data_IF_347474587306
#
_entry.id   IF_347474587306
#
_cell.length_a   1.000
_cell.length_b   1.000
_cell.length_c   1.000
_cell.angle_alpha   90.00
_cell.angle_beta   90.00
_cell.angle_gamma   90.00
#
_symmetry.space_group_name_H-M   'P 1'
#
loop_
_entity.id
_entity.type
_entity.pdbx_description
1 polymer ?
#
# COMPACT_ATOMS: atom_id res chain seq x y z
N UNK A 1 24.50 -3.28 -27.95
CA UNK A 1 23.49 -4.13 -27.67
C UNK A 1 22.54 -4.69 -26.48
N UNK A 2 21.07 -4.59 -27.13
CA UNK A 2 20.31 -4.15 -26.17
C UNK A 2 20.37 -5.45 -24.89
N UNK A 3 20.19 -4.30 -23.81
CA UNK A 3 20.43 -5.38 -22.52
C UNK A 3 18.94 -6.06 -21.87
N UNK A 4 18.52 -6.73 -22.26
CA UNK A 4 17.26 -8.05 -22.42
C UNK A 4 16.90 -7.79 -21.21
N UNK A 5 16.24 -7.11 -20.60
CA UNK A 5 15.58 -6.75 -19.14
C UNK A 5 14.91 -8.42 -18.91
N UNK A 6 13.88 -8.76 -19.86
CA UNK A 6 13.96 -9.75 -19.60
C UNK A 6 14.59 -10.96 -19.33
N UNK A 7 15.59 -11.52 -18.89
CA UNK A 7 17.02 -12.39 -19.09
C UNK A 7 17.50 -12.18 -17.50
N UNK A 8 17.11 -11.18 -16.69
CA UNK A 8 17.35 -11.04 -15.71
C UNK A 8 15.85 -11.37 -14.41
N UNK A 9 14.78 -11.34 -15.09
CA UNK A 9 13.60 -11.26 -14.44
C UNK A 9 13.64 -12.74 -14.13
N UNK A 10 13.05 -13.39 -12.95
CA UNK A 10 12.50 -14.57 -12.43
C UNK A 10 11.16 -14.43 -13.31
N UNK A 11 11.44 -16.33 -13.77
CA UNK A 11 10.65 -16.45 -15.01
C UNK A 11 9.34 -17.08 -14.03
N UNK A 12 9.58 -17.77 -12.29
CA UNK A 12 8.07 -18.10 -11.50
C UNK A 12 7.31 -16.84 -11.35
N UNK A 13 8.28 -15.94 -11.17
CA UNK A 13 7.35 -14.47 -10.38
C UNK A 13 6.67 -13.92 -11.82
N UNK A 14 7.67 -13.74 -12.96
CA UNK A 14 6.39 -13.09 -14.17
C UNK A 14 5.75 -13.87 -14.18
N UNK A 15 5.87 -15.39 -14.27
CA UNK A 15 4.28 -16.34 -14.68
C UNK A 15 3.09 -16.07 -13.46
N UNK A 16 3.71 -15.91 -12.06
CA UNK A 16 2.68 -15.50 -11.18
C UNK A 16 1.97 -14.28 -11.52
N UNK A 17 2.62 -13.28 -12.03
CA UNK A 17 2.40 -11.98 -12.41
C UNK A 17 1.00 -11.84 -13.06
N UNK A 18 1.50 -12.59 -14.46
CA UNK A 18 0.57 -13.05 -15.77
C UNK A 18 -0.87 -13.57 -15.50
N UNK A 19 -0.70 -14.39 -14.55
CA UNK A 19 -1.82 -15.00 -13.94
C UNK A 19 -2.49 -14.67 -13.46
N UNK A 20 -2.13 -13.53 -11.98
CA UNK A 20 -2.66 -13.20 -11.61
C UNK A 20 -3.85 -11.43 -12.47
N UNK A 21 -2.96 -11.08 -13.15
CA UNK A 21 -3.43 -10.23 -14.21
C UNK A 21 -4.13 -10.85 -15.27
N UNK A 22 -4.31 -11.76 -15.25
CA UNK A 22 -5.15 -12.45 -16.39
C UNK A 22 -6.67 -12.84 -15.58
N UNK A 23 -6.26 -13.21 -14.43
CA UNK A 23 -7.70 -13.82 -13.05
C UNK A 23 -8.37 -12.44 -13.19
N UNK A 24 -7.81 -11.36 -12.67
CA UNK A 24 -8.34 -10.48 -12.01
C UNK A 24 -9.39 -9.73 -13.77
N UNK A 25 -8.60 -9.81 -15.21
CA UNK A 25 -9.90 -9.15 -16.38
C UNK A 25 -10.43 -10.33 -16.54
N UNK A 26 -10.84 -11.64 -15.92
CA UNK A 26 -11.70 -12.50 -15.93
C UNK A 26 -10.90 -12.92 -17.49
N UNK A 27 -10.27 -13.36 -17.92
CA UNK A 27 -9.98 -14.04 -19.02
C UNK A 27 -8.97 -15.14 -19.32
N UNK A 28 -9.78 -16.20 -20.21
CA UNK A 28 -9.22 -17.65 -19.87
C UNK A 28 -7.56 -17.63 -20.34
N UNK A 29 -6.93 -18.62 -20.47
CA UNK A 29 -5.92 -19.35 -20.42
C UNK A 29 -6.11 -19.35 -22.27
N UNK A 30 -7.49 -19.66 -22.47
CA UNK A 30 -7.54 -20.22 -24.65
C UNK A 30 -7.34 -18.51 -24.76
N UNK A 31 -8.35 -17.71 -24.08
CA UNK A 31 -8.51 -16.30 -24.81
C UNK A 31 -6.88 -16.06 -24.88
N UNK A 32 -6.16 -15.60 -24.12
CA UNK A 32 -4.62 -15.27 -23.29
C UNK A 32 -3.71 -16.24 -24.99
N UNK A 33 -3.92 -17.00 -25.11
CA UNK A 33 -2.92 -17.79 -26.07
C UNK A 33 -3.53 -17.15 -27.26
N UNK A 34 -4.58 -16.74 -27.94
CA UNK A 34 -5.17 -16.80 -29.28
C UNK A 34 -4.48 -14.60 -29.06
N UNK A 35 -4.19 -14.23 -28.73
CA UNK A 35 -3.50 -12.88 -28.31
C UNK A 35 -2.53 -12.75 -28.79
N UNK A 36 -1.45 -13.50 -27.96
CA UNK A 36 -0.22 -13.65 -28.72
C UNK A 36 -0.03 -15.11 -29.84
N UNK A 37 -1.00 -15.59 -30.35
CA UNK A 37 -1.12 -16.65 -31.55
C UNK A 37 -0.49 -17.89 -30.84
N UNK A 38 -0.45 -18.64 -30.03
CA UNK A 38 0.26 -19.81 -29.39
C UNK A 38 -0.54 -20.46 -29.11
N UNK A 39 -0.25 -21.95 -28.39
CA UNK A 39 -1.28 -22.96 -28.20
C UNK A 39 -0.82 -22.62 -26.79
N UNK A 40 -2.90 -22.91 -25.95
CA UNK A 40 -2.90 -22.73 -24.81
C UNK A 40 -1.52 -23.44 -23.63
N UNK A 41 -1.10 -24.30 -24.36
CA UNK A 41 -0.59 -25.30 -23.54
C UNK A 41 0.91 -23.94 -23.23
N UNK A 42 1.37 -22.94 -23.79
CA UNK A 42 1.77 -22.51 -23.88
C UNK A 42 2.10 -21.52 -23.28
N UNK A 43 1.04 -21.01 -22.65
CA UNK A 43 0.65 -19.68 -21.64
C UNK A 43 0.58 -20.79 -20.36
N UNK A 44 -0.15 -21.94 -20.15
CA UNK A 44 0.50 -22.77 -18.79
C UNK A 44 1.84 -22.41 -18.27
N UNK A 45 2.81 -23.17 -19.71
CA UNK A 45 4.23 -23.35 -19.59
C UNK A 45 4.70 -21.96 -19.22
N UNK A 46 4.35 -20.72 -19.41
CA UNK A 46 4.48 -19.49 -19.35
C UNK A 46 4.05 -19.21 -17.80
N UNK A 47 2.76 -19.20 -17.48
CA UNK A 47 2.11 -18.98 -16.25
C UNK A 47 3.17 -19.82 -15.11
N UNK A 48 3.65 -20.98 -15.47
CA UNK A 48 4.58 -21.72 -14.91
C UNK A 48 6.08 -21.45 -14.51
N UNK A 49 6.36 -20.78 -15.24
CA UNK A 49 7.77 -20.25 -15.20
C UNK A 49 8.67 -21.35 -15.74
N UNK A 50 8.19 -22.20 -16.83
CA UNK A 50 8.40 -23.47 -17.44
C UNK A 50 9.18 -22.71 -18.93
N UNK A 51 8.52 -21.93 -19.44
CA UNK A 51 8.87 -21.37 -20.89
C UNK A 51 8.90 -19.56 -20.51
N UNK A 52 10.27 -18.88 -21.21
CA UNK A 52 10.53 -17.43 -21.37
C UNK A 52 9.74 -17.02 -22.58
N UNK A 53 9.08 -15.98 -22.10
CA UNK A 53 8.14 -15.11 -22.96
C UNK A 53 8.54 -13.96 -23.68
N UNK A 54 8.82 -13.73 -24.90
CA UNK A 54 9.11 -12.72 -25.57
C UNK A 54 9.03 -11.99 -25.29
N UNK A 55 9.61 -10.42 -25.53
CA UNK A 55 9.25 -8.92 -25.42
C UNK A 55 7.62 -8.53 -25.91
N UNK A 56 7.45 -8.70 -27.18
CA UNK A 56 6.31 -8.68 -28.14
C UNK A 56 5.32 -9.26 -27.56
N UNK A 57 5.58 -10.37 -27.05
CA UNK A 57 4.49 -11.34 -26.40
C UNK A 57 3.76 -10.40 -25.06
N UNK A 58 5.13 -10.11 -24.36
CA UNK A 58 4.51 -9.32 -22.83
C UNK A 58 3.69 -8.43 -23.62
N UNK A 59 4.08 -7.27 -24.38
CA UNK A 59 3.52 -6.18 -24.71
C UNK A 59 2.15 -6.39 -24.90
N UNK A 60 2.16 -8.02 -26.29
CA UNK A 60 0.19 -8.25 -26.13
C UNK A 60 -0.05 -8.46 -25.07
N UNK A 61 0.10 -9.58 -24.02
CA UNK A 61 -0.59 -9.96 -23.03
C UNK A 61 -0.74 -8.87 -22.19
N UNK A 62 0.25 -7.72 -21.73
CA UNK A 62 -0.16 -6.40 -20.71
C UNK A 62 -1.12 -5.45 -21.43
N UNK A 63 -1.39 -5.37 -22.40
CA UNK A 63 -2.16 -4.42 -23.02
C UNK A 63 -3.71 -5.18 -23.23
N UNK A 64 -3.90 -7.12 -23.22
CA UNK A 64 -4.67 -6.90 -23.17
C UNK A 64 -5.68 -7.59 -22.22
N UNK A 65 -4.29 -7.53 -21.13
CA UNK A 65 -5.02 -7.64 -19.29
C UNK A 65 -4.84 -6.25 -18.85
N UNK A 66 -4.82 -4.97 -19.33
CA UNK A 66 -5.04 -3.61 -18.89
C UNK A 66 -4.26 -3.34 -18.03
N UNK A 67 -2.45 -3.64 -18.24
CA UNK A 67 -1.85 -3.79 -17.04
C UNK A 67 -0.46 -3.00 -18.23
N UNK A 68 0.34 -1.77 -17.35
CA UNK A 68 1.54 -1.57 -18.22
C UNK A 68 2.35 -2.66 -18.01
N UNK A 69 3.27 -2.80 -18.97
CA UNK A 69 4.80 -3.58 -19.45
C UNK A 69 5.74 -3.16 -18.24
N UNK A 70 5.83 -2.51 -17.38
CA UNK A 70 6.51 -2.04 -16.50
C UNK A 70 5.68 -3.14 -14.96
N UNK A 71 4.37 -3.53 -15.08
CA UNK A 71 3.82 -3.98 -13.72
C UNK A 71 4.25 -5.94 -13.79
N UNK A 72 4.49 -6.25 -14.76
CA UNK A 72 5.29 -7.81 -15.15
C UNK A 72 6.63 -7.77 -14.70
N UNK A 73 7.51 -6.53 -15.22
CA UNK A 73 8.85 -6.10 -15.64
C UNK A 73 9.32 -6.15 -13.90
N UNK A 74 9.03 -5.12 -13.13
CA UNK A 74 9.74 -4.68 -12.03
C UNK A 74 10.30 -6.18 -10.95
N UNK A 75 11.25 -5.86 -10.63
CA UNK A 75 12.20 -6.81 -9.78
C UNK A 75 11.39 -7.01 -8.37
N UNK A 76 10.79 -5.94 -8.59
CA UNK A 76 10.06 -5.74 -6.56
C UNK A 76 9.51 -6.60 -6.71
N UNK A 77 9.25 -7.55 -5.44
CA UNK A 77 8.50 -8.75 -4.81
C UNK A 77 6.66 -8.31 -4.81
N UNK A 78 6.32 -9.06 -4.90
CA UNK A 78 4.69 -9.12 -4.78
C UNK A 78 4.46 -8.37 -3.28
N UNK A 79 4.39 -7.48 -3.47
CA UNK A 79 4.21 -7.06 -1.67
C UNK A 79 3.22 -7.78 -0.92
N UNK A 80 3.55 -8.32 -0.01
CA UNK A 80 2.56 -9.03 0.90
C UNK A 80 1.26 -8.39 1.27
N UNK A 81 0.47 -9.72 1.16
CA UNK A 81 -1.20 -8.83 1.37
C UNK A 81 -1.15 -7.46 1.88
N UNK A 82 -1.55 -6.56 1.23
CA UNK A 82 -1.68 -4.78 1.75
C UNK A 82 -3.04 -5.14 3.10
N UNK A 83 -2.85 -5.81 4.02
CA UNK A 83 -4.17 -5.69 4.41
C UNK A 83 -4.51 -4.29 5.05
N UNK A 84 -5.12 -3.43 4.50
CA UNK A 84 -5.84 -2.25 4.63
C UNK A 84 -7.26 -2.20 5.75
N UNK A 85 -6.65 -1.04 6.39
CA UNK A 85 -7.30 -1.45 7.92
C UNK A 85 -8.11 0.09 8.16
N UNK A 86 -9.43 0.37 8.69
CA UNK A 86 -9.87 1.77 8.49
C UNK A 86 -10.35 1.59 10.81
N UNK A 87 -10.27 3.18 10.78
CA UNK A 87 -10.57 3.63 12.06
C UNK A 87 -11.80 3.33 12.94
N UNK A 88 -13.02 3.07 11.64
CA UNK A 88 -14.40 2.59 11.92
C UNK A 88 -14.46 0.99 11.81
N UNK A 89 -15.02 0.47 12.51
CA UNK A 89 -15.73 -0.93 11.23
C UNK A 89 -16.83 -0.60 10.65
N UNK A 90 -16.27 -0.64 9.21
CA UNK A 90 -16.58 -0.75 8.01
C UNK A 90 -17.54 -1.46 7.89
N UNK A 91 -18.75 -0.51 7.96
CA UNK A 91 -20.08 -2.18 8.00
C UNK A 91 -20.08 -1.98 6.26
N UNK A 92 -19.36 -3.09 6.03
CA UNK A 92 -19.70 -4.13 4.61
C UNK A 92 -20.93 -4.14 3.83
N UNK A 93 -21.65 -2.89 3.43
CA UNK A 93 -22.48 -3.20 2.38
C UNK A 93 -22.05 -3.45 1.01
N UNK A 94 -22.67 -4.59 0.00
CA UNK A 94 -22.03 -4.72 -1.15
C UNK A 94 -21.95 -3.36 -1.98
N UNK A 95 -22.75 -2.61 -1.82
CA UNK A 95 -22.38 -1.08 -2.69
C UNK A 95 -21.58 -0.29 -1.88
N UNK A 96 -21.23 -0.09 -1.18
CA UNK A 96 -19.90 0.40 -0.32
C UNK A 96 -18.76 0.09 -0.61
N UNK A 97 -18.82 -1.24 -0.67
CA UNK A 97 -17.23 -2.30 -1.04
C UNK A 97 -16.88 -1.78 -2.76
N UNK A 98 -18.18 -1.66 -3.31
CA UNK A 98 -17.57 -1.76 -4.64
C UNK A 98 -16.85 -0.09 -5.03
N UNK A 99 -17.18 0.95 -4.22
CA UNK A 99 -16.95 2.54 -4.20
C UNK A 99 -15.55 2.34 -3.55
N UNK A 100 -15.26 1.97 -2.79
CA UNK A 100 -14.53 1.85 -1.67
C UNK A 100 -13.04 1.32 -2.49
N UNK A 101 -13.20 0.25 -3.20
CA UNK A 101 -12.49 -0.69 -3.58
C UNK A 101 -11.38 -0.21 -4.41
N UNK A 102 -11.72 0.59 -5.47
CA UNK A 102 -10.36 1.48 -6.67
C UNK A 102 -9.84 2.59 -5.52
N UNK A 103 -10.32 2.73 -4.27
CA UNK A 103 -9.16 3.73 -3.41
C UNK A 103 -8.14 2.77 -2.91
N UNK A 104 -9.14 1.66 -2.08
CA UNK A 104 -7.79 0.85 -1.81
C UNK A 104 -6.85 0.17 -2.91
N UNK A 105 -7.62 0.00 -4.22
CA UNK A 105 -5.96 -0.14 -5.26
C UNK A 105 -5.23 1.22 -5.25
N UNK A 106 -5.24 2.24 -5.40
CA UNK A 106 -4.83 3.39 -5.72
C UNK A 106 -3.92 3.71 -4.32
N UNK A 107 -4.44 3.20 -3.07
CA UNK A 107 -3.60 3.43 -2.08
C UNK A 107 -2.66 2.44 -2.03
N UNK A 108 -2.54 0.82 -2.21
CA UNK A 108 -1.95 -0.18 -2.50
C UNK A 108 -0.65 0.13 -3.31
N UNK A 109 -1.13 0.47 -5.00
CA UNK A 109 -0.37 1.75 -5.55
C UNK A 109 0.54 2.36 -5.06
N UNK A 110 0.30 3.17 -4.19
CA UNK A 110 0.92 4.43 -4.10
C UNK A 110 2.18 4.04 -2.76
N UNK A 111 1.49 3.24 -2.34
CA UNK A 111 2.51 2.43 -1.02
C UNK A 111 3.58 2.19 -2.10
N UNK A 112 3.23 1.28 -2.69
CA UNK A 112 4.16 0.32 -3.33
C UNK A 112 5.61 0.70 -4.53
N UNK A 113 4.84 2.16 -5.03
CA UNK A 113 5.53 3.00 -6.09
C UNK A 113 6.42 3.77 -5.00
N UNK A 114 6.21 4.14 -4.01
CA UNK A 114 7.00 4.82 -2.76
C UNK A 114 8.25 4.08 -2.10
N UNK A 115 7.62 2.78 -1.94
CA UNK A 115 9.08 1.76 -1.43
C UNK A 115 9.70 1.88 -3.01
N UNK A 116 9.39 1.41 -3.95
CA UNK A 116 10.07 1.54 -5.01
C UNK A 116 10.70 2.55 -5.65
N UNK A 117 10.57 3.75 -4.46
CA UNK A 117 11.32 4.87 -4.99
C UNK A 117 12.22 5.22 -3.80
N UNK A 118 12.15 5.17 -2.87
CA UNK A 118 13.22 4.66 -1.83
C UNK A 118 14.03 3.79 -2.07
N UNK A 119 13.85 2.93 -2.64
CA UNK A 119 14.84 1.73 -3.05
C UNK A 119 15.51 1.76 -4.30
N UNK A 120 15.31 3.14 -5.30
CA UNK A 120 15.76 3.09 -6.23
C UNK A 120 17.13 4.47 -5.80
N UNK A 121 16.46 5.09 -5.11
CA UNK A 121 17.01 6.38 -4.55
C UNK A 121 18.24 5.93 -3.22
N UNK A 122 18.29 4.87 -2.81
CA UNK A 122 18.40 4.25 -2.04
C UNK A 122 18.61 5.14 -0.43
N UNK A 123 17.55 5.68 0.00
CA UNK A 123 17.32 6.16 1.00
C UNK A 123 15.95 5.63 1.64
N UNK A 124 15.90 5.05 2.77
CA UNK A 124 14.78 3.99 3.52
C UNK A 124 14.65 5.25 4.12
N UNK A 125 13.51 5.36 4.87
CA UNK A 125 12.82 6.28 5.77
C UNK A 125 13.35 5.18 7.43
N UNK A 126 14.08 6.33 8.46
CA UNK A 126 14.19 5.75 9.51
C UNK A 126 12.73 5.34 10.18
N UNK A 127 12.84 4.42 10.72
CA UNK A 127 11.97 3.57 11.55
C UNK A 127 12.04 4.06 13.28
N UNK A 128 11.37 5.03 13.81
CA UNK A 128 11.78 5.16 14.96
C UNK A 128 9.60 5.41 15.60
N UNK A 129 9.03 4.76 15.62
CA UNK A 129 7.61 4.22 15.88
C UNK A 129 7.67 4.32 17.40
N UNK A 130 5.86 4.85 18.13
CA UNK A 130 6.53 5.07 19.91
C UNK A 130 6.54 3.56 20.28
N UNK A 131 7.06 3.33 21.17
CA UNK A 131 7.19 2.06 21.79
C UNK A 131 5.47 1.80 22.42
N UNK A 132 5.30 0.13 22.69
CA UNK A 132 4.42 0.40 23.49
C UNK A 132 3.83 0.83 24.87
N UNK A 133 2.46 1.00 24.75
CA UNK A 133 2.40 1.70 25.95
C UNK A 133 0.82 1.24 27.19
N UNK A 134 1.87 0.47 27.91
CA UNK A 134 0.66 -0.45 28.83
C UNK A 134 -0.17 0.48 29.41
N UNK A 135 -1.50 0.55 29.93
CA UNK A 135 -2.83 1.76 29.78
C UNK A 135 -3.16 0.57 31.60
N UNK A 136 -2.08 0.40 31.87
CA UNK A 136 -2.66 -0.42 33.74
C UNK A 136 -2.77 0.32 34.53
N UNK A 137 -3.81 0.41 35.29
CA UNK A 137 -3.78 1.42 36.44
C UNK A 137 -3.97 2.88 36.53
N UNK A 138 -4.37 3.75 35.08
CA UNK A 138 -4.55 4.89 34.76
C UNK A 138 -5.74 5.04 34.25
N UNK A 139 -6.36 6.32 34.51
CA UNK A 139 -7.55 6.89 34.06
C UNK A 139 -7.15 7.29 32.44
N UNK A 140 -8.02 6.75 31.75
CA UNK A 140 -7.84 7.22 30.41
C UNK A 140 -7.49 8.78 30.21
N UNK A 141 -7.78 9.83 30.42
CA UNK A 141 -7.55 10.79 30.11
C UNK A 141 -5.85 11.31 30.79
N UNK A 142 -5.49 10.65 31.93
CA UNK A 142 -4.62 11.13 32.13
C UNK A 142 -3.89 9.92 31.71
N UNK A 143 -3.61 9.23 31.11
CA UNK A 143 -2.93 8.01 30.88
C UNK A 143 -2.64 8.53 29.07
N UNK A 144 -3.76 9.21 28.48
CA UNK A 144 -3.95 10.16 26.66
C UNK A 144 -3.22 11.26 27.15
N UNK A 145 -2.99 11.99 28.44
CA UNK A 145 -1.80 13.13 28.14
C UNK A 145 -0.72 13.09 28.61
N UNK A 146 -0.32 11.89 29.41
CA UNK A 146 1.14 11.70 29.68
C UNK A 146 1.81 11.10 28.50
N UNK A 147 0.99 10.14 27.45
CA UNK A 147 1.30 9.99 26.42
C UNK A 147 1.70 11.15 25.49
N UNK A 148 0.86 11.82 25.34
CA UNK A 148 1.02 13.00 24.46
C UNK A 148 2.25 13.76 24.72
N UNK A 149 2.32 14.08 26.06
CA UNK A 149 3.41 14.62 26.99
C UNK A 149 5.03 13.88 26.50
N UNK A 150 4.86 12.78 26.71
CA UNK A 150 6.19 11.48 26.37
C UNK A 150 6.45 11.86 24.65
N UNK A 151 5.62 11.68 24.11
CA UNK A 151 5.71 11.80 22.80
C UNK A 151 5.89 13.30 22.15
N UNK A 152 5.71 14.11 23.05
CA UNK A 152 6.37 15.86 22.31
C UNK A 152 7.77 15.54 23.01
N UNK A 153 8.17 14.98 24.12
CA UNK A 153 9.45 15.35 24.38
C UNK A 153 9.85 13.93 23.96
N UNK A 154 9.75 12.69 23.31
CA UNK A 154 10.80 11.90 22.43
C UNK A 154 10.84 12.49 20.91
N UNK A 155 9.50 13.53 20.51
CA UNK A 155 9.88 14.46 18.85
C UNK A 155 10.78 15.76 19.15
N UNK A 156 11.12 16.13 20.39
CA UNK A 156 11.56 17.58 20.27
C UNK A 156 10.60 18.54 20.53
N UNK A 157 8.99 18.64 20.39
CA UNK A 157 8.64 19.53 19.92
C UNK A 157 8.24 20.48 20.98
N UNK A 158 8.38 20.67 22.31
CA UNK A 158 7.71 21.25 23.14
C UNK A 158 6.37 21.35 23.59
N UNK A 159 6.03 22.73 23.90
CA UNK A 159 4.29 23.00 24.29
C UNK A 159 3.97 23.71 23.60
N UNK A 160 4.26 24.34 22.25
CA UNK A 160 3.59 24.91 21.28
C UNK A 160 2.74 23.95 20.28
N UNK A 161 1.93 24.86 19.51
CA UNK A 161 1.22 24.25 18.79
C UNK A 161 2.33 23.57 17.90
N UNK A 162 1.84 22.57 16.58
CA UNK A 162 2.68 21.88 16.04
C UNK A 162 2.39 22.40 14.47
N UNK A 163 2.85 22.95 13.83
CA UNK A 163 2.46 23.34 12.82
C UNK A 163 2.79 22.44 11.08
N UNK A 164 3.94 21.73 11.21
CA UNK A 164 4.06 20.87 10.12
C UNK A 164 4.08 19.24 10.72
N UNK A 165 2.89 18.84 11.25
CA UNK A 165 2.38 17.92 12.12
C UNK A 165 2.88 16.55 10.90
N UNK A 166 2.80 16.64 9.93
CA UNK A 166 2.95 15.75 9.19
C UNK A 166 4.54 15.44 8.53
N UNK A 167 5.14 16.45 8.43
CA UNK A 167 6.84 16.13 7.97
C UNK A 167 7.36 15.78 9.45
N UNK A 168 7.10 16.17 10.61
CA UNK A 168 7.63 15.33 11.55
C UNK A 168 6.82 13.87 11.77
N UNK A 169 5.74 13.37 11.12
CA UNK A 169 5.84 11.92 11.31
C UNK A 169 6.20 11.21 9.98
N UNK A 170 6.84 12.20 8.90
CA UNK A 170 7.13 11.39 7.76
C UNK A 170 8.50 11.38 7.87
N UNK A 171 9.86 12.29 8.73
CA UNK A 171 11.54 12.46 9.07
C UNK A 171 11.25 12.06 10.04
N UNK A 172 10.86 12.37 11.28
CA UNK A 172 11.00 11.41 12.45
C UNK A 172 11.00 10.29 12.81
N UNK A 173 9.31 9.90 12.37
CA UNK A 173 8.54 8.49 12.75
C UNK A 173 9.31 7.49 11.45
N UNK A 174 8.93 8.18 10.45
CA UNK A 174 8.94 7.42 9.41
C UNK A 174 7.74 6.86 8.36
N UNK A 175 6.82 7.56 9.15
CA UNK A 175 5.74 7.39 8.44
C UNK A 175 5.55 7.49 7.40
N UNK A 176 4.88 6.48 6.17
CA UNK A 176 4.74 7.28 4.71
C UNK A 176 2.80 7.67 4.89
N UNK A 177 2.31 9.29 4.27
CA UNK A 177 1.52 9.84 4.34
C UNK A 177 0.57 10.62 3.13
N UNK A 178 0.14 9.43 2.71
CA UNK A 178 -0.57 10.00 1.17
C UNK A 178 -2.05 10.98 1.39
N UNK A 179 -2.05 11.44 0.57
CA UNK A 179 -3.99 12.34 1.03
C UNK A 179 -4.46 11.67 -0.66
N UNK A 180 -5.73 10.80 -0.38
CA UNK A 180 -6.16 10.51 -1.30
C UNK A 180 -7.67 11.28 -1.30
N UNK A 181 -8.28 11.16 -2.44
CA UNK A 181 -10.06 11.35 -3.08
C UNK A 181 -10.84 10.41 -2.50
N UNK A 182 -11.68 10.22 -1.48
CA UNK A 182 -12.43 9.19 -1.21
C UNK A 182 -13.66 9.50 -1.14
N UNK A 183 -14.93 8.38 -1.71
CA UNK A 183 -16.11 8.78 -2.34
C UNK A 183 -16.62 9.14 -0.66
N UNK A 184 -17.50 10.35 -0.46
CA UNK A 184 -18.34 10.80 0.40
C UNK A 184 -19.38 10.02 1.25
N UNK A 185 -20.14 9.03 0.26
CA UNK A 185 -20.87 8.30 0.85
C UNK A 185 -20.26 7.23 1.42
N UNK A 186 -19.02 6.15 1.22
CA UNK A 186 -18.38 5.60 2.21
C UNK A 186 -17.91 5.82 3.50
N UNK A 187 -17.92 6.44 3.78
CA UNK A 187 -17.67 7.49 5.20
C UNK A 187 -16.61 6.94 5.72
N UNK A 188 -15.44 6.46 4.78
CA UNK A 188 -14.02 6.48 4.54
C UNK A 188 -13.74 7.91 5.39
N UNK A 189 -12.63 8.06 6.14
CA UNK A 189 -11.96 9.22 6.58
C UNK A 189 -10.07 8.56 5.93
N UNK A 190 -9.86 7.57 6.69
CA UNK A 190 -8.98 7.46 6.69
C UNK A 190 -8.50 5.65 6.60
N UNK A 191 -7.47 5.56 5.80
CA UNK A 191 -6.56 3.79 5.63
C UNK A 191 -5.98 3.90 5.80
N UNK A 192 -5.14 2.83 6.71
CA UNK A 192 -3.64 2.21 6.99
C UNK A 192 -3.49 1.20 7.07
N UNK A 193 -1.85 0.66 6.69
CA UNK A 193 -1.34 -0.63 6.83
C UNK A 193 0.06 -0.62 7.30
N UNK A 194 0.25 -1.80 8.04
CA UNK A 194 1.30 -1.69 8.91
C UNK A 194 2.03 -3.21 8.40
N UNK A 195 2.80 -3.50 8.10
CA UNK A 195 3.82 -4.64 8.06
C UNK A 195 5.62 -4.41 8.41
N UNK A 196 6.47 -5.51 9.06
CA UNK A 196 7.20 -5.20 8.76
C UNK A 196 8.35 -4.63 7.83
N UNK A 197 7.86 -5.07 6.94
CA UNK A 197 8.77 -4.98 5.56
C UNK A 197 8.63 -3.37 5.26
N UNK A 198 7.53 -2.95 4.55
CA UNK A 198 6.89 -1.62 4.21
C UNK A 198 7.14 -0.28 5.36
N UNK A 199 6.68 -0.63 6.77
CA UNK A 199 6.01 0.18 7.52
C UNK A 199 5.11 0.64 7.58
N UNK A 200 4.61 1.46 8.65
CA UNK A 200 3.50 2.54 8.87
C UNK A 200 3.06 3.51 7.38
N UNK A 201 1.71 2.69 6.59
CA UNK A 201 1.24 3.76 5.87
C UNK A 201 -0.04 4.04 5.74
N UNK A 202 -0.06 5.23 5.36
CA UNK A 202 -1.59 5.95 5.97
C UNK A 202 -2.03 6.90 4.78
N UNK A 203 -3.27 6.73 4.60
CA UNK A 203 -4.07 7.96 4.05
C UNK A 203 -5.20 8.16 4.61
N UNK A 204 -5.21 9.11 4.17
CA UNK A 204 -6.61 10.56 4.67
C UNK A 204 -7.19 10.94 3.59
N UNK A 205 -8.38 11.52 4.01
CA UNK A 205 -9.10 12.23 2.73
C UNK A 205 -8.49 13.40 2.80
N UNK A 206 -8.24 13.72 1.41
CA UNK A 206 -8.13 15.04 1.06
C UNK A 206 -9.32 16.08 1.00
N UNK A 207 -9.81 16.57 1.97
CA UNK A 207 -10.97 17.54 2.19
C UNK A 207 -10.17 19.18 1.38
N UNK A 208 -10.92 19.22 0.31
CA UNK A 208 -10.71 20.20 -0.59
C UNK A 208 -10.97 21.62 0.16
N UNK A 209 -10.41 21.90 1.59
CA UNK A 209 -10.57 22.95 2.45
C UNK A 209 -9.27 22.81 3.47
N UNK A 210 -8.32 23.72 3.49
CA UNK A 210 -7.25 23.77 4.32
C UNK A 210 -7.01 23.62 5.69
N UNK A 211 -8.20 23.34 6.38
CA UNK A 211 -8.47 23.10 8.04
C UNK A 211 -8.86 21.69 8.36
N UNK A 212 -8.09 20.98 8.44
CA UNK A 212 -8.02 19.87 9.40
C UNK A 212 -6.82 18.59 8.89
N UNK A 213 -5.80 19.12 9.54
CA UNK A 213 -4.81 18.21 9.58
C UNK A 213 -4.58 17.97 11.22
N UNK A 214 -5.35 18.31 12.05
CA UNK A 214 -4.88 18.57 13.56
C UNK A 214 -5.43 17.19 14.33
N UNK A 215 -7.13 16.83 13.68
CA UNK A 215 -7.83 15.73 14.32
C UNK A 215 -7.32 14.69 14.23
N UNK A 216 -6.62 13.65 13.44
CA UNK A 216 -6.79 12.14 13.28
C UNK A 216 -5.60 11.61 13.65
N UNK A 217 -4.87 12.28 14.10
CA UNK A 217 -3.13 11.53 14.57
C UNK A 217 -3.24 11.61 15.89
N UNK A 218 -3.94 12.13 17.01
CA UNK A 218 -4.00 12.50 18.09
C UNK A 218 -5.10 10.58 18.53
N UNK A 219 -5.71 9.89 17.73
CA UNK A 219 -6.29 8.88 17.84
C UNK A 219 -5.70 7.49 17.40
N UNK A 220 -4.56 7.72 16.60
CA UNK A 220 -4.13 6.79 16.10
C UNK A 220 -2.57 6.07 17.41
N UNK A 221 -2.55 6.56 17.91
CA UNK A 221 -1.48 6.11 18.98
C UNK A 221 -2.80 5.12 19.84
N UNK A 222 -4.11 5.27 20.09
CA UNK A 222 -4.77 4.64 20.96
C UNK A 222 -5.30 3.66 20.17
N UNK A 223 -5.24 3.20 18.74
CA UNK A 223 -5.83 1.90 17.93
C UNK A 223 -4.45 0.92 17.94
N UNK A 224 -3.13 1.51 17.84
CA UNK A 224 -2.08 0.38 18.13
C UNK A 224 -2.09 -0.34 19.27
N UNK A 225 -2.85 -0.26 20.27
CA UNK A 225 -2.30 -0.54 21.60
C UNK A 225 -3.88 -1.44 21.91
N UNK A 226 -4.76 -1.69 20.80
CA UNK A 226 -5.61 -2.96 20.99
C UNK A 226 -5.40 -3.39 20.55
N UNK A 227 -5.15 -4.60 21.96
CA UNK A 227 -5.18 -6.30 21.77
C UNK A 227 -6.34 -6.99 20.92
N UNK A 228 -6.68 -7.80 20.19
CA UNK A 228 -7.04 -8.44 19.42
C UNK A 228 -8.28 -9.17 20.70
N UNK A 229 -9.55 -9.25 20.80
CA UNK A 229 -10.41 -9.51 21.59
C UNK A 229 -10.92 -9.80 20.49
#
# INVERSE_FOLDING_TARGET
MANNVLNKINLNQLGERLQQARKQCGMTQAEAAKIIKVARTTIVAIEKGERRLKSSELIKLARAYGRNVSDFVKETPVAESFDVQFRKAYSRGETIETEIKPVILEFENLCQNYLELEKIMDAPLTRNYPPEYHLENMPLESAAESIANTERQRLGLGDRPIPLLRDILEQEVGLRIFYLVMPAKSKCSEMYSYNEQMGGMFSYQCLSSQRTTTLVIGTWLSSLFSPSI
#
